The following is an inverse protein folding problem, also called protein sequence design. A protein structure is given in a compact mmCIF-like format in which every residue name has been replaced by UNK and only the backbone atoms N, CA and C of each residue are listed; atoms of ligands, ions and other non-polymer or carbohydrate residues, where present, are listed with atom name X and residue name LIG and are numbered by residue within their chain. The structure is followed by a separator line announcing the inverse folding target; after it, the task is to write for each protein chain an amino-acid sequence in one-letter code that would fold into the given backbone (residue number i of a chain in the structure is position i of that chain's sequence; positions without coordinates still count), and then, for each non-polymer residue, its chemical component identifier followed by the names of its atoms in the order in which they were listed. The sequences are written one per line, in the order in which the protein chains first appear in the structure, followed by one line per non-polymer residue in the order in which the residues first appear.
data_IF_802903326339
#
_entry.id   IF_802903326339
#
_cell.length_a   1.000
_cell.length_b   1.000
_cell.length_c   1.000
_cell.angle_alpha   90.00
_cell.angle_beta   90.00
_cell.angle_gamma   90.00
#
_symmetry.space_group_name_H-M   'P 1'
#
loop_
_entity.id
_entity.type
_entity.pdbx_description
1 polymer ?
#
# COMPACT_ATOMS: atom_id res chain seq x y z
N UNK A 1 11.56 25.29 -19.11
CA UNK A 1 10.47 26.15 -20.00
C UNK A 1 10.14 27.25 -19.66
N UNK A 2 9.49 28.29 -21.38
CA UNK A 2 8.94 28.91 -20.92
C UNK A 2 7.95 29.04 -20.06
N UNK A 3 7.27 29.86 -19.42
CA UNK A 3 5.72 29.78 -18.66
C UNK A 3 4.64 29.80 -19.33
N UNK A 4 4.82 30.58 -20.82
CA UNK A 4 3.81 30.41 -22.17
C UNK A 4 3.78 28.60 -22.44
N UNK A 5 5.21 27.68 -22.63
CA UNK A 5 4.93 26.26 -22.64
C UNK A 5 3.81 25.48 -22.03
N UNK A 6 4.72 25.98 -20.45
CA UNK A 6 4.25 25.06 -19.73
C UNK A 6 2.57 25.16 -19.00
N UNK A 7 2.08 26.45 -19.63
CA UNK A 7 0.59 26.73 -19.81
C UNK A 7 -0.01 25.81 -20.48
N UNK A 8 0.48 26.31 -21.93
CA UNK A 8 -0.13 25.23 -23.11
C UNK A 8 -0.06 24.04 -22.73
N UNK A 9 0.86 23.69 -22.33
CA UNK A 9 1.29 21.51 -22.27
C UNK A 9 0.02 21.24 -21.04
N UNK A 10 -0.04 22.08 -19.96
CA UNK A 10 -1.27 22.11 -18.79
C UNK A 10 -2.23 22.18 -19.55
N UNK A 11 -2.47 22.68 -20.50
CA UNK A 11 -3.86 22.88 -21.51
C UNK A 11 -4.51 21.83 -21.89
N UNK A 12 -3.36 20.98 -22.65
CA UNK A 12 -3.56 19.76 -23.64
C UNK A 12 -3.77 18.43 -22.53
N UNK A 13 -2.89 18.52 -20.97
CA UNK A 13 -2.94 17.32 -20.14
C UNK A 13 -4.73 17.63 -19.76
N UNK A 14 -5.05 18.84 -19.14
CA UNK A 14 -6.50 19.02 -18.97
C UNK A 14 -7.58 18.60 -19.51
N UNK A 15 -7.30 18.96 -21.06
CA UNK A 15 -8.29 18.26 -21.86
C UNK A 15 -8.48 16.96 -22.02
N UNK A 16 -7.37 16.31 -22.07
CA UNK A 16 -6.99 14.94 -21.87
C UNK A 16 -8.08 14.18 -20.67
N UNK A 17 -7.20 14.55 -19.50
CA UNK A 17 -8.19 14.53 -18.52
C UNK A 17 -9.97 14.58 -18.14
N UNK A 18 -9.96 15.77 -18.56
CA UNK A 18 -11.42 16.25 -18.22
C UNK A 18 -12.50 15.22 -19.67
N UNK A 19 -11.65 14.69 -20.87
CA UNK A 19 -12.16 13.93 -21.72
C UNK A 19 -12.33 12.57 -21.34
N UNK A 20 -11.60 11.86 -20.41
CA UNK A 20 -11.09 10.79 -19.74
C UNK A 20 -10.06 9.66 -20.43
N UNK A 21 -9.03 10.47 -21.24
CA UNK A 21 -8.46 10.33 -22.26
C UNK A 21 -7.24 10.00 -21.16
N UNK A 22 -6.10 8.61 -21.23
CA UNK A 22 -5.48 8.31 -20.54
C UNK A 22 -4.00 9.40 -20.71
N UNK A 23 -3.28 9.32 -20.02
CA UNK A 23 -1.66 10.31 -19.92
C UNK A 23 -0.84 9.27 -20.37
N UNK A 24 -0.23 9.42 -21.00
CA UNK A 24 1.00 9.39 -21.46
C UNK A 24 2.56 8.91 -20.32
N UNK A 25 3.64 8.41 -20.76
CA UNK A 25 5.07 8.66 -19.98
C UNK A 25 4.94 10.05 -19.76
N UNK A 26 5.36 10.77 -21.14
CA UNK A 26 5.71 12.46 -21.10
C UNK A 26 4.73 12.97 -20.53
N UNK A 27 3.51 12.79 -20.24
CA UNK A 27 2.70 13.86 -19.40
C UNK A 27 3.18 13.77 -18.13
N UNK A 28 3.52 12.15 -17.81
CA UNK A 28 3.69 12.13 -16.56
C UNK A 28 4.37 12.86 -15.97
N UNK A 29 5.92 12.85 -16.62
CA UNK A 29 7.07 13.50 -16.74
C UNK A 29 7.17 15.03 -16.76
N UNK A 30 6.26 15.35 -17.57
CA UNK A 30 6.16 16.71 -17.29
C UNK A 30 5.43 16.97 -15.87
N UNK A 31 4.50 16.75 -15.91
CA UNK A 31 3.43 17.02 -14.19
C UNK A 31 4.53 16.83 -13.13
N UNK A 32 5.82 16.36 -13.15
CA UNK A 32 6.67 16.50 -12.07
C UNK A 32 7.56 17.49 -11.64
N UNK A 33 7.56 18.41 -13.05
CA UNK A 33 8.57 19.64 -13.15
C UNK A 33 7.92 20.33 -12.34
N UNK A 34 8.70 20.91 -11.80
CA UNK A 34 8.85 21.92 -10.39
C UNK A 34 7.97 23.37 -11.01
N UNK A 35 8.50 23.56 -12.41
CA UNK A 35 7.85 24.69 -12.73
C UNK A 35 6.55 24.57 -12.98
N UNK A 36 5.70 23.43 -12.98
CA UNK A 36 4.39 23.29 -13.09
C UNK A 36 3.37 23.27 -11.78
N UNK A 37 2.73 23.94 -11.80
CA UNK A 37 1.96 24.62 -10.66
C UNK A 37 1.15 23.14 -9.90
N UNK A 38 1.47 23.03 -8.61
CA UNK A 38 1.24 21.91 -7.93
C UNK A 38 -0.57 22.20 -7.98
N UNK A 39 -0.90 23.04 -7.44
CA UNK A 39 -2.42 23.23 -7.32
C UNK A 39 -2.95 22.81 -8.77
N UNK A 40 -2.62 23.13 -10.11
CA UNK A 40 -3.31 22.76 -10.83
C UNK A 40 -3.32 21.30 -10.93
N UNK A 41 -2.25 20.65 -10.60
CA UNK A 41 -2.41 18.70 -10.74
C UNK A 41 -3.36 18.30 -9.66
N UNK A 42 -3.06 18.87 -8.51
CA UNK A 42 -4.31 18.54 -7.96
C UNK A 42 -5.33 18.70 -8.21
N UNK A 43 -5.82 20.09 -8.55
CA UNK A 43 -7.47 19.73 -9.13
C UNK A 43 -7.64 18.75 -9.92
N UNK A 44 -6.78 18.47 -11.09
CA UNK A 44 -7.12 17.67 -12.13
C UNK A 44 -7.50 16.12 -11.37
N UNK A 45 -6.46 15.62 -10.55
CA UNK A 45 -6.07 14.98 -9.89
C UNK A 45 -7.78 14.35 -8.29
N UNK A 46 -7.72 15.56 -8.41
CA UNK A 46 -9.05 15.78 -7.27
C UNK A 46 -10.67 15.11 -8.34
N UNK A 47 -10.27 15.72 -9.39
CA UNK A 47 -11.24 15.64 -10.40
C UNK A 47 -12.00 14.02 -11.03
N UNK A 48 -10.75 13.13 -11.28
CA UNK A 48 -10.90 12.00 -11.21
C UNK A 48 -11.40 11.27 -10.07
N UNK A 49 -10.63 12.11 -8.98
CA UNK A 49 -10.96 10.99 -7.50
C UNK A 49 -12.59 11.36 -7.07
N UNK A 50 -13.09 12.22 -7.66
CA UNK A 50 -14.86 12.72 -7.47
C UNK A 50 -15.25 11.68 -8.50
N UNK A 51 -15.11 11.77 -9.67
CA UNK A 51 -15.70 10.81 -10.91
C UNK A 51 -15.56 9.38 -10.36
N UNK A 52 -14.54 8.73 -9.66
CA UNK A 52 -14.56 7.34 -9.02
C UNK A 52 -15.28 7.05 -7.86
N UNK A 53 -14.94 7.96 -6.61
CA UNK A 53 -15.50 7.98 -5.27
C UNK A 53 -16.90 9.13 -5.15
N UNK A 54 -16.81 10.12 -5.85
CA UNK A 54 -17.90 10.74 -4.50
C UNK A 54 -17.24 11.85 -4.37
N UNK A 55 -17.96 12.10 -3.10
CA UNK A 55 -17.51 12.66 -2.03
C UNK A 55 -16.84 11.93 -0.77
N UNK A 56 -17.09 10.22 -1.03
CA UNK A 56 -16.34 9.62 -0.19
C UNK A 56 -14.83 9.57 0.67
N UNK A 57 -14.73 9.56 1.89
CA UNK A 57 -13.03 9.30 2.05
C UNK A 57 -13.19 8.41 3.12
N UNK A 58 -12.66 7.23 2.17
CA UNK A 58 -12.53 5.95 3.61
C UNK A 58 -11.69 5.80 4.21
N UNK A 59 -11.84 5.25 5.35
CA UNK A 59 -10.77 4.60 6.27
C UNK A 59 -11.12 2.59 7.02
N UNK A 60 -10.46 2.53 7.47
CA UNK A 60 -10.82 1.04 8.53
C UNK A 60 -10.15 0.85 9.80
N UNK A 61 -10.76 -0.29 10.17
CA UNK A 61 -9.85 -0.04 11.47
C UNK A 61 -8.77 -1.30 11.38
N UNK A 62 -7.85 -1.04 11.80
CA UNK A 62 -6.80 -2.42 11.16
C UNK A 62 -5.28 -1.86 12.42
N UNK A 63 -5.10 -3.44 12.16
CA UNK A 63 -3.63 -3.26 12.95
C UNK A 63 -2.52 -4.05 12.15
N UNK A 64 -1.48 -3.93 12.50
CA UNK A 64 -0.01 -4.71 12.06
C UNK A 64 0.16 -6.16 12.63
N UNK A 65 0.86 -6.84 12.27
CA UNK A 65 1.81 -8.11 12.49
C UNK A 65 2.89 -8.18 11.99
N UNK A 66 4.08 -7.63 12.72
CA UNK A 66 5.11 -8.41 11.91
C UNK A 66 6.19 -9.71 12.74
N UNK A 67 5.89 -11.09 12.14
CA UNK A 67 5.81 -11.67 13.01
C UNK A 67 7.62 -12.35 13.40
N UNK A 68 8.39 -11.45 12.63
CA UNK A 68 10.02 -11.72 12.64
C UNK A 68 10.86 -10.04 11.78
N UNK A 69 11.68 -9.68 12.52
CA UNK A 69 12.16 -9.01 12.43
C UNK A 69 13.78 -9.10 11.39
N UNK A 70 13.98 -10.48 11.88
CA UNK A 70 15.12 -11.03 11.14
C UNK A 70 15.20 -11.92 9.42
N UNK A 71 15.76 -10.98 9.11
CA UNK A 71 16.01 -11.16 7.30
C UNK A 71 16.94 -11.16 6.55
N UNK A 72 16.79 -12.12 5.60
CA UNK A 72 18.33 -12.86 4.72
C UNK A 72 18.61 -11.54 4.15
N UNK A 73 17.50 -10.62 3.66
CA UNK A 73 17.92 -10.00 2.16
C UNK A 73 18.19 -8.38 3.65
N UNK A 74 18.82 -7.69 2.53
CA UNK A 74 20.08 -6.54 3.57
C UNK A 74 19.41 -5.11 2.52
N UNK A 75 18.36 -4.90 2.28
CA UNK A 75 17.89 -3.81 1.48
C UNK A 75 18.57 -2.20 2.61
N UNK A 76 19.10 -1.86 1.71
CA UNK A 76 19.39 -0.29 1.77
C UNK A 76 18.91 0.33 2.43
N UNK A 77 16.88 0.44 2.05
CA UNK A 77 15.94 1.42 3.03
C UNK A 77 15.88 0.85 3.71
N UNK A 78 15.74 -0.37 4.51
CA UNK A 78 15.19 -1.18 5.85
C UNK A 78 15.85 -1.05 7.16
N UNK A 79 15.36 0.04 8.45
CA UNK A 79 15.54 -0.39 9.20
C UNK A 79 14.84 -0.99 10.22
N UNK A 80 14.04 -1.92 9.95
CA UNK A 80 13.34 -3.17 10.84
C UNK A 80 14.07 -3.95 10.77
N UNK A 81 15.03 -4.65 9.33
CA UNK A 81 15.80 -5.89 9.30
C UNK A 81 16.74 -5.87 10.60
N UNK A 82 16.79 -7.45 11.45
CA UNK A 82 17.58 -7.69 11.89
C UNK A 82 18.37 -9.02 11.40
N UNK A 83 19.73 -9.11 11.81
CA UNK A 83 20.44 -10.51 11.83
C UNK A 83 19.66 -11.28 12.86
N UNK A 84 19.76 -12.60 12.79
CA UNK A 84 19.77 -14.06 13.59
C UNK A 84 20.45 -13.82 15.04
N UNK A 85 21.48 -13.58 15.00
CA UNK A 85 22.10 -13.21 16.01
C UNK A 85 22.32 -11.68 17.02
N UNK A 86 21.38 -10.78 16.36
CA UNK A 86 21.54 -9.69 16.94
C UNK A 86 20.33 -9.64 17.73
N UNK A 87 20.71 -9.22 19.23
CA UNK A 87 19.65 -8.91 20.25
C UNK A 87 18.49 -8.65 20.04
N UNK A 88 18.17 -7.87 18.96
CA UNK A 88 16.99 -6.99 18.62
C UNK A 88 16.26 -8.32 17.47
N UNK A 89 16.67 -9.49 17.20
CA UNK A 89 15.99 -10.25 16.26
C UNK A 89 15.18 -11.34 17.14
N UNK A 90 13.85 -10.96 16.60
CA UNK A 90 13.04 -12.12 17.38
C UNK A 90 11.81 -12.62 16.46
N UNK A 91 11.75 -13.58 16.73
CA UNK A 91 10.53 -14.51 16.12
C UNK A 91 8.90 -14.92 16.85
N UNK A 92 8.33 -14.25 16.33
CA UNK A 92 6.92 -14.61 17.45
C UNK A 92 6.65 -15.87 17.29
N UNK A 93 5.69 -16.41 18.80
CA UNK A 93 5.37 -17.99 19.54
C UNK A 93 4.32 -17.75 18.78
N UNK A 94 3.54 -18.84 18.71
CA UNK A 94 1.83 -18.64 18.37
C UNK A 94 0.88 -18.00 19.36
N UNK A 95 1.32 -18.41 20.68
CA UNK A 95 0.90 -16.86 21.71
C UNK A 95 0.96 -16.14 21.37
N UNK A 96 2.14 -15.79 20.95
CA UNK A 96 2.37 -14.12 21.09
C UNK A 96 1.08 -14.02 19.49
N UNK A 97 1.15 -14.78 18.90
CA UNK A 97 0.78 -14.33 17.48
C UNK A 97 -0.79 -14.29 18.07
N UNK A 98 -1.76 -15.49 18.95
CA UNK A 98 -2.93 -15.38 18.73
C UNK A 98 -3.30 -14.33 20.06
N UNK A 99 -2.16 -13.83 20.90
CA UNK A 99 -2.38 -12.31 21.27
C UNK A 99 -2.93 -11.22 20.97
N UNK A 100 -2.02 -11.22 19.64
CA UNK A 100 -2.31 -10.47 18.62
C UNK A 100 -3.63 -10.43 17.89
N UNK A 101 -4.10 -11.10 17.77
CA UNK A 101 -5.40 -11.75 17.13
C UNK A 101 -6.91 -11.08 17.97
N UNK A 102 -6.57 -11.95 19.53
CA UNK A 102 -7.46 -11.37 20.57
C UNK A 102 -7.60 -9.78 20.31
N UNK A 103 -6.59 -9.08 20.94
CA UNK A 103 -6.42 -7.56 21.09
C UNK A 103 -6.92 -6.52 19.58
N UNK A 104 -6.91 -7.42 18.03
CA UNK A 104 -7.35 -7.13 17.13
C UNK A 104 -8.87 -7.20 16.98
N UNK A 105 -9.77 -8.46 18.05
CA UNK A 105 -10.77 -8.65 17.96
C UNK A 105 -11.22 -7.53 19.12
N UNK A 106 -10.81 -7.59 20.11
CA UNK A 106 -11.40 -6.29 21.10
C UNK A 106 -11.29 -4.65 20.99
N UNK A 107 -10.32 -4.50 19.73
CA UNK A 107 -10.52 -2.99 19.28
C UNK A 107 -11.37 -3.07 18.08
N UNK A 108 -11.97 -3.97 17.96
CA UNK A 108 -12.90 -4.11 16.41
C UNK A 108 -12.41 -3.87 15.10
N UNK A 109 -10.93 -4.68 15.08
CA UNK A 109 -10.41 -5.02 13.86
C UNK A 109 -11.11 -5.62 13.03
N UNK A 110 -11.03 -4.97 11.62
CA UNK A 110 -11.73 -5.94 10.23
C UNK A 110 -10.53 -6.49 9.41
N UNK A 111 -9.07 -5.75 9.79
CA UNK A 111 -8.16 -6.52 9.31
C UNK A 111 -6.64 -6.29 9.74
N UNK A 112 -6.11 -7.47 9.74
CA UNK A 112 -4.68 -7.78 9.70
C UNK A 112 -3.83 -7.57 8.95
N UNK A 113 -2.73 -6.48 9.01
CA UNK A 113 -1.78 -6.36 8.40
C UNK A 113 -0.44 -6.97 8.63
N UNK A 114 -0.17 -8.34 8.06
CA UNK A 114 0.83 -9.00 8.09
C UNK A 114 2.14 -8.87 7.15
N UNK A 115 3.15 -8.56 7.62
CA UNK A 115 4.68 -8.76 7.02
C UNK A 115 5.48 -8.85 7.79
N UNK A 116 6.64 -8.79 7.33
CA UNK A 116 8.34 -9.71 8.34
C UNK A 116 8.95 -9.84 7.62
N UNK A 117 10.20 -9.97 8.36
CA UNK A 117 11.30 -10.24 7.82
C UNK A 117 11.13 -12.08 7.31
N UNK A 118 12.24 -12.43 6.18
CA UNK A 118 12.49 -13.87 5.92
C UNK A 118 13.42 -14.75 6.68
N UNK A 119 12.89 -14.85 7.28
CA UNK A 119 13.88 -15.98 8.44
C UNK A 119 14.27 -17.02 8.20
N UNK A 120 15.46 -17.49 7.60
CA UNK A 120 15.43 -18.66 7.21
C UNK A 120 15.61 -19.79 7.63
N UNK A 121 15.58 -19.55 9.40
CA UNK A 121 15.55 -20.93 9.86
C UNK A 121 14.31 -21.54 10.19
N UNK A 122 13.45 -20.68 9.91
CA UNK A 122 12.17 -20.72 9.90
C UNK A 122 11.36 -21.50 8.50
N UNK A 123 10.85 -22.86 8.73
CA UNK A 123 9.82 -23.59 7.67
C UNK A 123 8.87 -22.65 7.36
N UNK A 124 8.73 -23.13 5.72
CA UNK A 124 7.34 -21.98 5.37
C UNK A 124 5.94 -22.70 6.30
N UNK A 125 6.25 -23.74 7.03
CA UNK A 125 4.99 -23.92 7.77
C UNK A 125 5.04 -23.06 8.98
N UNK A 126 5.68 -22.62 9.47
CA UNK A 126 5.73 -21.68 10.53
C UNK A 126 4.84 -20.59 9.99
N UNK A 127 4.88 -20.07 8.55
CA UNK A 127 4.56 -18.65 7.89
C UNK A 127 3.01 -18.87 7.90
N UNK A 128 2.62 -19.82 7.57
CA UNK A 128 1.59 -20.87 6.75
C UNK A 128 0.24 -20.87 8.43
N UNK A 129 1.15 -21.59 9.08
CA UNK A 129 0.76 -21.34 10.50
C UNK A 129 0.44 -20.15 11.19
N UNK A 130 0.91 -19.43 10.88
CA UNK A 130 0.37 -17.69 11.50
C UNK A 130 -0.99 -17.67 11.16
N UNK A 131 -1.11 -17.73 9.76
CA UNK A 131 -2.53 -17.41 9.05
C UNK A 131 -3.53 -18.36 8.99
N UNK A 132 -3.42 -19.67 9.56
CA UNK A 132 -4.36 -20.61 9.80
C UNK A 132 -4.47 -20.45 11.20
N UNK A 133 -3.46 -19.94 12.02
CA UNK A 133 -4.17 -20.09 13.58
C UNK A 133 -4.92 -18.92 13.71
N UNK A 134 -4.21 -18.08 13.34
CA UNK A 134 -5.87 -16.54 13.23
C UNK A 134 -6.92 -16.73 12.20
N UNK A 135 -6.87 -17.56 11.17
CA UNK A 135 -8.21 -17.69 10.69
C UNK A 135 -9.21 -18.57 11.35
N UNK A 136 -8.73 -19.50 12.02
CA UNK A 136 -9.12 -20.39 13.07
C UNK A 136 -10.04 -20.10 14.29
N UNK A 137 -9.33 -18.85 14.84
CA UNK A 137 -9.22 -18.44 16.06
C UNK A 137 -10.19 -17.33 16.21
N UNK A 138 -9.77 -16.12 14.83
CA UNK A 138 -10.65 -15.35 14.32
C UNK A 138 -10.70 -14.92 13.10
N UNK A 139 -11.69 -15.63 12.96
CA UNK A 139 -12.25 -15.93 10.84
C UNK A 139 -12.99 -14.56 10.80
N UNK A 140 -13.36 -13.49 11.63
CA UNK A 140 -14.04 -12.15 11.52
C UNK A 140 -13.04 -11.07 11.35
N UNK A 141 -11.44 -11.24 11.27
CA UNK A 141 -10.30 -10.55 10.45
C UNK A 141 -9.94 -11.00 9.46
N UNK A 142 -10.20 -10.22 8.32
CA UNK A 142 -9.37 -11.00 7.23
C UNK A 142 -7.97 -10.24 7.05
N UNK A 143 -7.04 -11.28 7.02
CA UNK A 143 -5.83 -11.37 7.01
C UNK A 143 -5.07 -11.16 5.83
N UNK A 144 -4.53 -10.06 5.47
CA UNK A 144 -3.94 -9.27 4.05
C UNK A 144 -2.42 -9.74 4.70
N UNK A 145 -1.88 -11.03 3.84
CA UNK A 145 -0.58 -11.37 4.29
C UNK A 145 0.61 -11.77 3.31
N UNK A 146 1.69 -11.74 3.24
CA UNK A 146 2.84 -11.63 2.75
C UNK A 146 2.83 -11.17 1.40
N UNK A 147 4.02 -10.15 1.22
CA UNK A 147 4.30 -9.20 0.29
C UNK A 147 4.74 -10.54 -1.23
N UNK A 148 4.87 -9.98 -2.43
CA UNK A 148 5.17 -10.63 -2.92
C UNK A 148 6.72 -11.66 -3.03
N UNK A 149 7.48 -10.11 -2.04
CA UNK A 149 8.84 -10.72 -1.44
C UNK A 149 8.82 -12.57 -0.70
N UNK A 150 7.93 -12.15 0.62
CA UNK A 150 7.54 -13.27 0.97
C UNK A 150 7.36 -14.54 0.12
N UNK A 151 6.15 -14.24 -0.39
CA UNK A 151 5.81 -15.29 -1.46
C UNK A 151 6.89 -16.46 -2.42
N UNK A 152 7.66 -15.07 -3.08
CA UNK A 152 8.74 -15.51 -3.59
C UNK A 152 9.83 -16.54 -2.66
N UNK A 153 10.01 -16.05 -1.91
CA UNK A 153 11.18 -16.78 -0.57
C UNK A 153 10.57 -18.21 -0.31
N UNK A 154 9.18 -18.16 -0.28
CA UNK A 154 8.56 -19.78 0.13
C UNK A 154 8.27 -20.05 -1.00
N UNK A 155 8.59 -19.92 -2.81
CA UNK A 155 8.89 -20.89 -3.18
C UNK A 155 10.37 -21.06 -3.69
N UNK A 156 11.08 -20.45 -3.06
CA UNK A 156 12.59 -21.01 -3.26
C UNK A 156 12.63 -22.19 -1.88
N UNK A 157 11.81 -21.98 -0.49
CA UNK A 157 12.05 -22.43 0.41
C UNK A 157 11.63 -24.06 0.34
N UNK A 158 10.14 -24.08 -0.47
CA UNK A 158 8.96 -25.22 -0.85
C UNK A 158 9.81 -26.32 -2.19
N UNK A 159 10.19 -25.43 -3.12
CA UNK A 159 10.45 -25.92 -4.35
C UNK A 159 8.73 -26.01 -5.02
N UNK A 160 7.90 -25.16 -4.18
CA UNK A 160 6.54 -25.54 -4.91
C UNK A 160 6.39 -24.51 -5.87
N UNK A 161 5.03 -24.28 -6.97
CA UNK A 161 5.12 -22.86 -7.67
C UNK A 161 4.56 -21.93 -6.81
N UNK A 162 4.32 -21.17 -7.06
CA UNK A 162 3.49 -19.56 -6.79
C UNK A 162 2.04 -19.75 -6.71
N UNK A 163 1.91 -20.66 -7.65
CA UNK A 163 0.28 -20.64 -7.49
C UNK A 163 -0.35 -21.74 -6.74
N UNK A 164 0.90 -22.77 -6.35
CA UNK A 164 0.18 -23.90 -5.35
C UNK A 164 0.66 -22.97 -3.35
N UNK A 165 1.94 -22.49 -3.49
CA UNK A 165 1.79 -21.48 -2.46
C UNK A 165 0.41 -20.83 -2.06
N UNK A 166 0.13 -20.30 -2.94
CA UNK A 166 -0.95 -18.94 -3.41
C UNK A 166 -2.43 -19.73 -2.78
N UNK A 167 -2.35 -20.76 -3.46
CA UNK A 167 -4.01 -21.60 -3.42
C UNK A 167 -3.63 -22.47 -1.70
N UNK A 168 -2.20 -22.88 -1.06
CA UNK A 168 -2.46 -23.01 0.04
C UNK A 168 -2.63 -22.45 0.98
N UNK A 169 -1.94 -21.23 1.13
CA UNK A 169 -2.22 -19.67 1.66
C UNK A 169 -3.70 -19.57 2.05
N UNK A 170 -4.00 -19.75 0.76
CA UNK A 170 -6.10 -19.19 0.87
C UNK A 170 -6.65 -20.31 1.46
N UNK A 171 -6.09 -21.41 1.43
CA UNK A 171 -6.70 -22.78 2.72
C UNK A 171 -6.38 -22.40 3.36
N UNK A 172 -5.33 -21.81 4.10
CA UNK A 172 -5.25 -21.47 5.33
C UNK A 172 -5.69 -20.14 6.06
N UNK A 173 -6.30 -19.84 5.12
CA UNK A 173 -7.22 -18.35 5.06
C UNK A 173 -6.57 -17.09 4.97
N UNK A 174 -5.86 -16.83 4.12
CA UNK A 174 -5.17 -15.52 3.37
C UNK A 174 -6.31 -15.10 2.15
N UNK A 175 -6.57 -14.12 3.17
CA UNK A 175 -7.69 -13.16 2.28
C UNK A 175 -7.17 -12.40 1.24
N UNK A 176 -6.04 -11.81 0.83
CA UNK A 176 -5.52 -10.90 0.08
C UNK A 176 -3.93 -10.41 0.28
N UNK A 177 -3.30 -10.09 -0.71
CA UNK A 177 -1.74 -9.95 -0.82
C UNK A 177 -1.60 -7.90 -0.44
N UNK A 178 -0.48 -7.81 0.39
CA UNK A 178 -0.29 -6.91 0.45
C UNK A 178 0.86 -6.23 -0.54
N UNK A 179 1.16 -4.81 -0.91
CA UNK A 179 1.43 -4.27 -2.01
C UNK A 179 3.12 -4.13 -1.73
N UNK A 180 3.69 -4.66 -0.57
CA UNK A 180 4.94 -4.40 -0.61
C UNK A 180 6.37 -5.21 -1.18
N UNK A 181 7.15 -4.29 -1.42
CA UNK A 181 8.57 -5.19 -1.97
C UNK A 181 8.63 -4.63 -3.82
N UNK A 182 7.46 -4.07 -4.34
CA UNK A 182 7.71 -3.49 -5.39
C UNK A 182 8.57 -2.24 -5.48
N UNK A 183 8.87 -1.59 -4.36
CA UNK A 183 9.68 -0.40 -4.16
C UNK A 183 9.92 0.43 -5.68
N UNK A 184 11.16 0.53 -6.83
CA UNK A 184 10.80 1.39 -7.60
C UNK A 184 11.13 -0.19 -8.74
N UNK A 185 10.03 -0.20 -9.80
CA UNK A 185 10.73 -1.65 -10.73
C UNK A 185 11.37 -1.41 -11.69
N UNK A 186 12.40 -0.02 -12.18
CA UNK A 186 13.66 0.09 -12.92
C UNK A 186 14.65 -0.58 -12.45
N UNK A 187 15.41 -1.56 -13.08
CA UNK A 187 16.55 -2.68 -12.24
C UNK A 187 17.47 -1.85 -12.19
N UNK A 188 18.06 -0.79 -12.73
CA UNK A 188 19.09 -0.03 -11.97
C UNK A 188 19.21 0.79 -10.51
N UNK A 189 17.69 0.86 -10.54
CA UNK A 189 17.40 1.40 -9.56
C UNK A 189 17.29 0.36 -8.27
N UNK A 190 16.52 -0.90 -8.34
CA UNK A 190 16.49 -1.66 -7.70
C UNK A 190 17.90 -2.45 -6.99
N UNK A 191 18.69 -2.79 -8.14
CA UNK A 191 20.24 -3.45 -7.57
C UNK A 191 21.16 -2.35 -6.98
N UNK A 192 20.74 -0.82 -6.58
CA UNK A 192 21.12 -0.05 -5.42
C UNK A 192 20.68 0.09 -4.66
N UNK A 193 19.52 -0.54 -4.28
CA UNK A 193 18.02 -0.63 -3.05
C UNK A 193 18.41 -2.19 -2.37
N UNK A 194 17.82 -2.90 -3.79
CA UNK A 194 17.92 -4.36 -3.09
C UNK A 194 17.98 -5.52 -4.17
N UNK A 195 19.22 -5.37 -4.51
CA UNK A 195 19.66 -6.03 -5.84
C UNK A 195 19.31 -8.00 -5.24
N UNK A 196 19.34 -8.36 -4.24
CA UNK A 196 18.59 -9.83 -3.96
C UNK A 196 17.66 -10.17 -3.35
N UNK A 197 16.51 -8.85 -4.02
CA UNK A 197 14.84 -9.29 -3.64
C UNK A 197 14.30 -9.43 -4.55
N UNK A 198 13.40 -9.89 -5.04
CA UNK A 198 12.34 -10.69 -5.73
C UNK A 198 12.16 -9.63 -6.90
N UNK A 199 12.55 -9.30 -8.29
CA UNK A 199 12.65 -8.75 -9.39
C UNK A 199 11.13 -8.24 -9.53
N UNK A 200 11.48 -6.90 -10.67
CA UNK A 200 9.85 -6.45 -11.09
C UNK A 200 9.21 -7.81 -11.36
N UNK A 201 9.65 -8.47 -12.62
CA UNK A 201 9.14 -9.45 -13.12
C UNK A 201 8.38 -10.71 -12.37
N UNK A 202 9.52 -11.25 -11.40
CA UNK A 202 8.95 -12.14 -10.54
C UNK A 202 7.70 -11.00 -9.43
N UNK A 203 7.87 -10.17 -8.90
CA UNK A 203 6.47 -9.23 -8.29
C UNK A 203 5.60 -9.55 -9.03
N UNK A 204 5.26 -8.83 -10.23
CA UNK A 204 4.07 -8.66 -11.25
C UNK A 204 3.68 -9.94 -11.27
N UNK A 205 4.36 -11.28 -11.86
CA UNK A 205 4.30 -12.70 -12.03
C UNK A 205 2.99 -13.07 -10.37
N UNK A 206 3.84 -12.53 -9.39
CA UNK A 206 3.29 -13.33 -8.05
C UNK A 206 1.72 -12.44 -8.15
N UNK A 207 2.11 -11.14 -8.40
CA UNK A 207 0.24 -10.88 -8.36
C UNK A 207 -0.53 -10.78 -9.65
N UNK A 208 -0.19 -11.21 -10.60
CA UNK A 208 -1.04 -11.96 -11.66
C UNK A 208 -1.49 -13.37 -11.06
N UNK A 209 -0.76 -14.12 -10.70
CA UNK A 209 -1.11 -15.53 -9.98
C UNK A 209 -2.18 -15.86 -9.34
N UNK A 210 -1.88 -14.39 -8.35
CA UNK A 210 -2.70 -14.11 -7.01
C UNK A 210 -4.40 -13.63 -7.96
N UNK A 211 -4.19 -12.68 -8.36
CA UNK A 211 -5.36 -12.34 -8.83
C UNK A 211 -6.07 -13.80 -9.81
N UNK A 212 -5.26 -14.66 -10.85
CA UNK A 212 -6.18 -15.24 -11.10
C UNK A 212 -6.35 -16.69 -10.28
N UNK A 213 -6.04 -16.72 -9.03
CA UNK A 213 -6.64 -17.49 -7.90
C UNK A 213 -7.94 -16.98 -7.27
N UNK A 214 -8.17 -15.84 -7.38
CA UNK A 214 -8.77 -14.98 -6.59
C UNK A 214 -8.47 -14.37 -5.48
N UNK A 215 -7.73 -14.04 -5.51
CA UNK A 215 -6.55 -13.29 -4.56
C UNK A 215 -6.67 -12.09 -4.62
N UNK A 216 -7.25 -10.66 -4.00
CA UNK A 216 -7.43 -9.29 -4.50
C UNK A 216 -5.98 -9.34 -4.17
N UNK A 217 -5.28 -7.87 -4.63
CA UNK A 217 -4.44 -7.21 -3.96
C UNK A 217 -3.84 -5.63 -3.65
N UNK A 218 -2.96 -5.50 -3.33
CA UNK A 218 -2.49 -3.85 -3.08
C UNK A 218 -1.26 -3.53 -3.70
N UNK A 219 -0.83 -2.58 -4.23
CA UNK A 219 0.10 -1.96 -5.02
C UNK A 219 0.77 -0.83 -4.69
N UNK A 220 2.02 -0.77 -4.22
CA UNK A 220 2.63 0.09 -3.48
C UNK A 220 4.05 0.91 -5.06
N UNK A 221 4.87 1.75 -4.36
CA UNK A 221 5.56 2.51 -4.92
C UNK A 221 6.86 3.30 -3.55
N UNK A 222 7.84 2.78 -3.25
CA UNK A 222 8.06 3.57 -2.60
C UNK A 222 9.23 4.89 -3.66
N UNK A 223 9.25 5.58 -3.09
CA UNK A 223 10.06 7.27 -3.44
C UNK A 223 10.51 7.79 -2.76
N UNK A 224 11.13 9.20 -3.67
CA UNK A 224 11.89 10.11 -2.55
C UNK A 224 13.34 9.37 -2.06
N UNK A 225 13.77 8.53 -2.34
CA UNK A 225 15.30 8.05 -2.57
C UNK A 225 16.22 8.19 -3.81
N UNK A 226 16.50 7.73 -4.47
CA UNK A 226 17.61 7.33 -5.53
C UNK A 226 17.09 7.50 -6.89
N UNK A 227 15.45 7.30 -6.84
CA UNK A 227 15.16 7.08 -7.98
C UNK A 227 14.74 8.66 -8.93
N UNK A 228 14.33 8.91 -10.13
CA UNK A 228 13.81 9.91 -10.99
C UNK A 228 12.18 10.07 -11.36
N UNK A 229 11.63 10.90 -11.52
CA UNK A 229 10.13 10.98 -12.41
C UNK A 229 10.27 10.12 -13.60
N UNK A 230 11.35 9.69 -14.42
CA UNK A 230 10.85 8.83 -15.45
C UNK A 230 10.69 7.52 -14.42
N UNK A 231 11.20 6.83 -13.66
CA UNK A 231 11.44 5.50 -12.67
C UNK A 231 10.03 5.13 -12.13
N UNK A 232 9.67 6.75 -11.53
CA UNK A 232 7.62 7.03 -10.88
C UNK A 232 7.19 6.54 -11.83
N UNK A 233 7.08 7.20 -13.45
CA UNK A 233 5.82 6.84 -14.36
C UNK A 233 6.10 5.45 -14.64
N UNK A 234 7.27 5.19 -15.14
CA UNK A 234 7.20 4.03 -15.44
C UNK A 234 6.84 2.45 -14.69
N UNK A 235 7.24 2.36 -13.47
CA UNK A 235 6.70 2.13 -12.65
C UNK A 235 5.32 1.89 -12.20
N UNK A 236 4.56 3.20 -12.32
CA UNK A 236 3.06 3.36 -12.71
C UNK A 236 2.30 2.84 -13.52
N UNK A 237 3.12 2.91 -14.92
CA UNK A 237 2.58 2.38 -16.33
C UNK A 237 2.36 0.79 -16.29
N UNK A 238 3.73 0.26 -15.35
CA UNK A 238 3.47 -1.32 -15.14
C UNK A 238 2.85 -1.55 -14.50
N UNK A 239 1.95 -1.08 -13.49
CA UNK A 239 1.34 -1.36 -12.29
C UNK A 239 -0.63 -1.25 -13.52
N UNK A 240 -0.64 -0.07 -14.08
CA UNK A 240 -1.64 0.30 -14.73
C UNK A 240 -1.87 -0.70 -15.97
N UNK A 241 -0.84 -1.49 -16.52
CA UNK A 241 -0.45 -2.57 -17.32
C UNK A 241 -1.25 -4.06 -16.68
N UNK A 242 -0.58 -4.16 -16.06
CA UNK A 242 -1.13 -5.80 -15.04
C UNK A 242 -2.54 -5.44 -14.58
N UNK A 243 -3.23 -4.43 -14.24
CA UNK A 243 -4.49 -3.79 -13.70
C UNK A 243 -5.20 -3.99 -15.27
N UNK A 244 -5.22 -3.64 -16.03
CA UNK A 244 -5.79 -3.67 -17.18
C UNK A 244 -5.97 -4.97 -17.79
N UNK A 245 -5.18 -5.88 -17.58
CA UNK A 245 -4.82 -7.61 -17.46
C UNK A 245 -6.05 -8.10 -16.65
N UNK A 246 -5.68 -7.60 -15.15
CA UNK A 246 -6.13 -8.55 -14.21
C UNK A 246 -7.32 -7.91 -13.51
N UNK A 247 -7.26 -6.83 -13.29
CA UNK A 247 -8.33 -6.25 -12.65
C UNK A 247 -8.44 -6.44 -11.05
N UNK A 248 -6.99 -6.88 -10.62
CA UNK A 248 -6.70 -7.50 -8.85
C UNK A 248 -6.49 -6.60 -8.41
N UNK A 249 -5.72 -5.44 -8.20
CA UNK A 249 -5.59 -4.31 -7.78
C UNK A 249 -6.80 -3.77 -6.68
N UNK A 250 -6.40 -3.66 -5.93
CA UNK A 250 -7.64 -3.07 -4.84
C UNK A 250 -7.15 -1.48 -4.52
N UNK A 251 -6.29 -0.96 -4.59
CA UNK A 251 -5.83 0.27 -4.27
C UNK A 251 -4.53 0.66 -4.20
N UNK A 252 -3.71 1.43 -4.93
CA UNK A 252 -2.29 2.27 -4.87
C UNK A 252 -2.15 2.54 -3.67
N UNK A 253 -0.91 2.96 -3.65
CA UNK A 253 -0.03 3.49 -1.67
C UNK A 253 1.05 4.00 -2.75
N UNK A 254 1.44 4.89 -2.93
CA UNK A 254 2.50 5.57 -2.42
C UNK A 254 3.08 5.82 -1.22
N UNK A 255 4.65 5.32 -1.23
CA UNK A 255 5.12 5.39 0.16
C UNK A 255 5.99 6.30 0.21
N UNK A 256 6.52 7.60 0.86
CA UNK A 256 7.62 8.28 1.36
C UNK A 256 8.34 7.43 1.94
N UNK A 257 10.12 7.87 1.87
CA UNK A 257 10.91 7.27 1.96
C UNK A 257 11.50 7.64 3.38
N UNK A 258 11.57 7.16 4.18
CA UNK A 258 12.25 7.53 5.84
C UNK A 258 13.86 6.85 5.67
N UNK A 259 14.76 7.56 5.56
CA UNK A 259 15.79 7.71 5.92
C UNK A 259 16.72 6.96 6.91
N UNK A 260 15.95 7.58 8.02
CA UNK A 260 16.42 7.46 9.50
C UNK A 260 16.60 6.05 9.34
N UNK A 261 17.80 5.99 9.71
CA UNK A 261 18.15 4.86 10.78
C UNK A 261 18.46 3.63 9.43
N UNK A 262 18.80 4.10 8.48
CA UNK A 262 18.34 3.31 7.14
C UNK A 262 20.41 3.24 6.53
N UNK A 263 20.68 2.59 5.27
CA UNK A 263 22.01 2.84 4.86
C UNK A 263 21.66 4.17 3.87
N UNK A 264 20.90 4.64 3.77
CA UNK A 264 20.83 5.91 3.05
C UNK A 264 20.31 6.91 3.56
N UNK A 265 20.57 7.25 5.18
CA UNK A 265 20.50 8.34 5.79
C UNK A 265 21.37 9.74 5.63
N UNK A 266 22.38 9.58 4.46
CA UNK A 266 22.38 10.82 4.15
C UNK A 266 20.94 11.78 2.56
N UNK A 267 19.83 10.44 2.35
CA UNK A 267 19.38 11.20 1.62
C UNK A 267 18.31 12.25 2.61
N UNK A 268 18.04 12.97 1.97
CA UNK A 268 16.72 13.96 2.85
C UNK A 268 15.27 13.24 2.80
N UNK A 269 14.80 13.35 3.40
CA UNK A 269 12.96 12.99 3.03
C UNK A 269 12.44 14.10 2.89
N UNK A 270 11.42 13.07 1.53
CA UNK A 270 10.16 13.71 0.77
C UNK A 270 9.75 14.78 1.50
N UNK A 271 10.25 15.85 0.82
CA UNK A 271 9.04 17.56 1.16
C UNK A 271 7.34 16.72 0.94
N UNK A 272 6.54 17.43 1.69
CA UNK A 272 5.03 17.81 1.43
C UNK A 272 4.71 17.98 -0.01
N UNK A 273 5.52 18.99 -0.46
CA UNK A 273 5.21 19.06 -1.98
C UNK A 273 5.52 18.07 -2.91
N UNK A 274 6.21 17.43 -2.81
CA UNK A 274 6.56 16.08 -3.40
C UNK A 274 5.21 14.92 -3.30
N UNK A 275 5.32 14.57 -2.02
CA UNK A 275 4.17 14.04 -1.62
C UNK A 275 2.77 14.19 -2.06
N UNK A 276 2.50 15.17 -2.16
CA UNK A 276 1.04 15.47 -2.46
C UNK A 276 1.22 15.33 -4.20
N UNK A 277 1.92 16.17 -4.95
CA UNK A 277 2.55 16.06 -6.19
C UNK A 277 2.57 14.52 -6.78
N UNK A 278 3.23 13.51 -6.07
CA UNK A 278 3.26 12.05 -6.32
C UNK A 278 1.79 11.64 -6.02
N UNK A 279 0.66 11.89 -5.13
CA UNK A 279 -0.54 11.52 -4.96
C UNK A 279 -1.22 12.11 -6.09
N UNK A 280 -0.80 12.96 -6.31
CA UNK A 280 -1.95 13.60 -7.42
C UNK A 280 -1.47 12.86 -9.00
N UNK A 281 -0.23 12.78 -9.13
CA UNK A 281 0.20 11.98 -10.49
C UNK A 281 -0.48 10.67 -10.32
N UNK A 282 -0.08 9.99 -8.75
CA UNK A 282 -0.36 8.46 -8.75
C UNK A 282 -2.26 8.66 -9.34
N UNK A 283 -2.60 9.28 -8.84
CA UNK A 283 -4.22 9.30 -9.24
C UNK A 283 -4.68 9.53 -10.99
N UNK A 284 -3.59 10.12 -11.43
CA UNK A 284 -3.84 10.79 -12.93
C UNK A 284 -3.27 9.76 -13.79
N UNK A 285 -2.10 9.16 -13.44
CA UNK A 285 -1.71 7.71 -13.94
C UNK A 285 -2.53 6.73 -13.97
N UNK A 286 -2.78 6.39 -12.96
CA UNK A 286 -3.76 5.44 -12.68
C UNK A 286 -5.37 5.20 -12.89
N UNK A 287 -5.94 5.42 -13.71
CA UNK A 287 -7.72 5.59 -14.05
C UNK A 287 -8.03 3.79 -13.85
N UNK A 288 -7.70 3.33 -13.67
CA UNK A 288 -7.97 1.75 -13.70
C UNK A 288 -7.44 1.30 -12.31
N UNK A 289 -6.76 1.99 -11.31
CA UNK A 289 -7.12 1.67 -9.79
C UNK A 289 -7.95 2.50 -8.90
N UNK A 290 -9.17 1.80 -8.26
CA UNK A 290 -10.06 2.49 -8.08
C UNK A 290 -9.88 3.67 -6.77
N UNK A 291 -9.02 3.17 -6.36
CA UNK A 291 -8.55 3.37 -4.80
C UNK A 291 -7.42 4.05 -5.01
N UNK A 292 -6.86 4.95 -4.29
CA UNK A 292 -5.29 5.83 -3.79
C UNK A 292 -5.37 6.02 -2.54
N UNK A 293 -4.77 5.14 -1.90
CA UNK A 293 -4.48 5.45 0.21
C UNK A 293 -3.29 6.84 0.19
N UNK A 294 -4.02 7.42 1.18
CA UNK A 294 -2.49 8.41 1.85
C UNK A 294 -2.58 7.53 2.84
N UNK A 295 -1.15 6.92 3.05
CA UNK A 295 -0.81 6.30 4.60
C UNK A 295 0.05 7.53 5.19
N UNK A 296 -0.53 7.66 6.76
CA UNK A 296 -0.37 8.80 7.31
C UNK A 296 0.59 8.82 8.21
N UNK A 297 1.03 7.68 8.44
CA UNK A 297 2.35 6.78 8.88
C UNK A 297 3.60 7.77 8.28
N UNK A 298 3.58 7.49 6.76
CA UNK A 298 4.72 7.86 6.67
C UNK A 298 5.02 9.50 5.67
N UNK A 299 3.64 10.27 5.51
CA UNK A 299 3.35 11.09 5.19
C UNK A 299 3.18 12.41 6.02
N UNK A 300 2.49 11.95 7.56
CA UNK A 300 2.12 12.66 8.22
C UNK A 300 0.63 13.19 8.51
N UNK A 301 -0.54 12.76 9.64
CA UNK A 301 -1.34 13.30 9.66
C UNK A 301 -1.85 14.45 8.82
N UNK A 302 -1.06 15.74 8.45
CA UNK A 302 -1.52 17.22 7.38
C UNK A 302 -1.23 16.39 6.57
N UNK A 303 -0.13 15.90 6.05
CA UNK A 303 -0.03 15.48 4.38
C UNK A 303 -1.65 14.51 4.31
N UNK A 304 -1.39 13.75 4.79
CA UNK A 304 -2.09 12.87 4.83
C UNK A 304 -3.57 13.25 4.27
N UNK A 305 -4.44 14.21 5.16
CA UNK A 305 -5.82 14.35 5.54
C UNK A 305 -5.59 15.83 3.83
N UNK A 306 -4.40 16.58 3.57
CA UNK A 306 -4.24 17.19 2.42
C UNK A 306 -4.19 16.30 0.80
N UNK A 307 -4.12 15.20 1.14
CA UNK A 307 -3.71 14.26 0.14
C UNK A 307 -5.47 14.06 -0.44
N UNK A 308 -6.23 13.92 -0.13
CA UNK A 308 -7.40 13.79 -0.07
C UNK A 308 -8.14 14.85 -0.95
N UNK A 309 -7.36 16.44 -1.42
CA UNK A 309 -7.72 16.90 -2.42
C UNK A 309 -6.88 16.85 -3.18
N UNK A 310 -5.86 16.16 -3.26
CA UNK A 310 -5.14 15.42 -4.45
C UNK A 310 -5.02 14.52 -4.87
N UNK A 311 -5.94 13.70 -4.98
CA UNK A 311 -5.92 12.21 -5.35
C UNK A 311 -6.24 11.18 -4.91
N UNK A 312 -6.27 11.10 -3.72
CA UNK A 312 -6.08 10.01 -2.76
C UNK A 312 -8.07 10.15 -1.94
N UNK A 313 -8.57 9.05 -1.96
CA UNK A 313 -10.15 8.75 -1.62
C UNK A 313 -9.74 8.23 0.24
N UNK A 314 -8.72 7.56 0.59
CA UNK A 314 -8.24 6.50 1.23
C UNK A 314 -7.39 6.93 2.21
N UNK A 315 -7.60 7.18 4.02
CA UNK A 315 -6.72 7.95 4.43
C UNK A 315 -6.11 6.44 5.65
N UNK A 316 -6.07 5.30 5.16
CA UNK A 316 -5.94 4.53 6.22
C UNK A 316 -6.87 4.16 7.05
N UNK A 317 -6.43 3.61 7.94
CA UNK A 317 -6.93 3.20 9.22
C UNK A 317 -6.34 3.46 10.87
N UNK A 318 -6.77 2.76 11.19
CA UNK A 318 -6.15 3.05 12.94
C UNK A 318 -4.47 2.77 13.04
N UNK A 319 -3.94 1.58 12.53
CA UNK A 319 -2.48 1.38 12.08
C UNK A 319 -1.75 1.07 13.39
N UNK A 320 -2.52 0.26 14.37
CA UNK A 320 -1.47 -0.20 15.54
C UNK A 320 -0.58 -1.12 15.21
N UNK A 321 0.50 -0.81 16.12
CA UNK A 321 1.31 -1.82 15.84
C UNK A 321 2.29 -1.99 14.54
N UNK A 322 2.33 -0.62 13.94
CA UNK A 322 2.80 -0.49 12.62
C UNK A 322 4.52 -0.70 13.02
N UNK A 323 5.53 -1.02 12.85
CA UNK A 323 6.72 -0.93 13.80
C UNK A 323 8.05 -0.78 12.61
N UNK A 324 7.83 -1.40 10.90
CA UNK A 324 8.69 -1.25 10.23
C UNK A 324 8.78 0.93 9.65
N UNK A 325 8.06 1.35 9.75
CA UNK A 325 8.35 2.62 9.66
C UNK A 325 8.80 3.95 11.02
N UNK A 326 8.16 3.37 12.12
CA UNK A 326 8.78 3.51 13.23
C UNK A 326 10.62 3.27 13.93
N UNK A 327 10.69 2.41 12.80
CA UNK A 327 12.28 1.86 12.96
C UNK A 327 12.64 2.70 12.01
N UNK A 328 12.71 3.12 10.89
CA UNK A 328 12.65 4.02 9.79
C UNK A 328 13.06 5.64 10.10
N UNK A 329 12.40 6.32 11.73
CA UNK A 329 12.45 7.49 12.33
C UNK A 329 11.16 7.93 12.10
N UNK A 330 10.16 7.34 11.88
CA UNK A 330 8.12 7.73 11.52
C UNK A 330 7.98 8.78 13.28
N UNK A 331 7.49 9.97 12.88
CA UNK A 331 7.88 10.53 14.71
C UNK A 331 6.23 10.61 14.49
N UNK A 332 5.23 9.64 13.91
CA UNK A 332 3.92 9.93 13.91
C UNK A 332 3.72 8.73 15.24
N UNK A 333 2.03 9.16 15.84
CA UNK A 333 1.82 8.25 16.96
C UNK A 333 1.34 6.78 16.56
N UNK A 334 1.40 5.82 17.64
CA UNK A 334 1.61 4.54 17.52
C UNK A 334 -0.10 3.87 16.62
N UNK A 335 -0.73 4.75 17.06
CA UNK A 335 -2.47 4.72 16.36
C UNK A 335 -2.86 5.95 16.11
N UNK A 336 -4.20 6.04 15.82
CA UNK A 336 -5.35 7.07 15.44
C UNK A 336 -6.63 6.38 16.25
N UNK A 337 -7.40 7.21 16.75
CA UNK A 337 -8.69 7.04 16.81
C UNK A 337 -9.57 6.80 15.90
N UNK A 338 -10.70 6.10 15.88
CA UNK A 338 -11.67 6.15 14.97
C UNK A 338 -12.08 7.89 14.70
N UNK A 339 -12.58 7.93 16.13
CA UNK A 339 -13.30 9.77 16.11
C UNK A 339 -12.18 11.11 15.28
N UNK A 340 -10.54 10.55 15.42
CA UNK A 340 -9.63 11.86 15.23
C UNK A 340 -9.64 11.24 13.21
N UNK A 341 -9.47 10.27 13.20
CA UNK A 341 -9.87 9.66 11.32
C UNK A 341 -10.98 10.47 10.66
N UNK A 342 -12.22 10.26 11.37
CA UNK A 342 -13.47 10.87 11.02
C UNK A 342 -13.37 12.00 10.72
N UNK A 343 -13.19 12.71 12.06
CA UNK A 343 -12.98 14.35 12.15
C UNK A 343 -11.76 15.17 10.83
N UNK A 344 -10.59 14.22 10.54
CA UNK A 344 -9.63 14.83 9.41
C UNK A 344 -10.59 14.42 8.26
N UNK A 345 -11.30 13.36 7.99
CA UNK A 345 -12.16 13.38 6.71
C UNK A 345 -12.99 14.72 6.76
N UNK A 346 -13.81 14.67 7.76
CA UNK A 346 -14.65 15.38 7.64
C UNK A 346 -14.41 17.24 7.24
N UNK A 347 -13.57 17.20 7.73
CA UNK A 347 -12.34 18.50 7.82
C UNK A 347 -12.02 18.79 6.39
N UNK A 348 -11.61 18.12 6.14
CA UNK A 348 -11.24 17.65 4.32
C UNK A 348 -12.86 18.11 3.22
N UNK A 349 -14.05 18.06 4.17
CA UNK A 349 -14.98 18.52 3.19
C UNK A 349 -15.29 16.68 2.85
N UNK A 350 -14.99 16.00 3.32
CA UNK A 350 -15.59 14.52 2.68
C UNK A 350 -16.32 13.94 3.65
N UNK A 351 -17.28 13.07 3.23
CA UNK A 351 -17.90 12.25 4.10
C UNK A 351 -17.07 10.61 4.46
N UNK A 352 -16.86 10.46 5.81
CA UNK A 352 -16.69 9.65 6.05
C UNK A 352 -16.95 7.67 6.52
N UNK A 353 -16.22 7.32 5.45
CA UNK A 353 -17.00 5.77 5.08
C UNK A 353 -16.01 4.59 5.85
N UNK A 354 -16.23 4.03 6.46
CA UNK A 354 -15.89 2.66 7.27
C UNK A 354 -15.53 1.77 6.03
N UNK A 355 -14.93 1.19 5.74
CA UNK A 355 -14.39 0.08 4.87
C UNK A 355 -14.05 -1.26 5.20
N UNK A 356 -14.03 -2.24 4.83
CA UNK A 356 -13.02 -3.59 5.24
C UNK A 356 -11.93 -3.62 3.99
N UNK A 357 -11.25 -4.72 4.20
CA UNK A 357 -9.88 -4.51 3.43
C UNK A 357 -10.10 -4.63 1.87
N UNK A 358 -11.67 -4.67 1.76
CA UNK A 358 -11.78 -5.58 0.11
C UNK A 358 -12.72 -4.27 -0.35
N UNK A 359 -13.26 -3.20 0.09
CA UNK A 359 -13.69 -2.22 0.26
C UNK A 359 -15.24 -2.04 0.23
N UNK A 360 -15.46 -2.89 0.83
CA UNK A 360 -17.20 -2.94 0.86
C UNK A 360 -17.40 -2.09 2.16
N UNK A 361 -18.85 -1.61 2.68
CA UNK A 361 -18.82 -0.75 3.40
C UNK A 361 -19.16 -1.71 4.95
N UNK A 362 -18.38 -0.99 5.90
CA UNK A 362 -18.85 -1.74 7.41
C UNK A 362 -19.98 -0.59 8.02
N UNK A 363 -20.67 -1.30 8.46
CA UNK A 363 -22.32 -0.60 9.32
C UNK A 363 -21.97 -1.44 10.65
N UNK A 364 -21.78 -0.36 11.72
CA UNK A 364 -21.57 -0.90 12.68
C UNK A 364 -23.24 -0.43 13.66
N UNK A 365 -23.48 -1.37 14.63
CA UNK A 365 -24.66 -1.16 15.17
C UNK A 365 -24.11 -1.15 16.71
N UNK A 366 -23.72 -0.01 17.62
CA UNK A 366 -23.14 -0.38 18.79
C UNK A 366 -21.93 -1.04 18.93
N UNK A 367 -21.58 -1.65 20.37
CA UNK A 367 -20.71 -2.08 19.85
C UNK A 367 -20.48 -3.58 20.39
N UNK A 368 -21.71 -4.20 20.01
CA UNK A 368 -22.12 -5.57 19.68
C UNK A 368 -21.66 -5.87 18.44
N UNK A 369 -21.07 -7.23 17.95
CA UNK A 369 -20.07 -7.59 16.80
C UNK A 369 -21.11 -8.15 15.99
N UNK A 370 -22.10 -8.87 16.58
CA UNK A 370 -23.46 -9.40 16.18
C UNK A 370 -23.96 -8.65 15.41
N UNK A 371 -24.29 -7.36 15.52
CA UNK A 371 -24.94 -6.30 14.63
C UNK A 371 -24.36 -5.68 13.76
N UNK A 372 -23.18 -6.15 13.42
CA UNK A 372 -22.00 -5.26 12.46
C UNK A 372 -22.50 -5.83 11.32
N UNK A 373 -22.64 -5.29 10.13
CA UNK A 373 -22.85 -5.60 8.66
C UNK A 373 -21.46 -5.14 7.51
N UNK A 374 -21.10 -5.96 7.21
CA UNK A 374 -20.24 -6.00 5.93
C UNK A 374 -21.74 -5.71 4.71
N UNK A 375 -21.95 -4.09 4.05
CA UNK A 375 -22.61 -3.76 3.36
C UNK A 375 -22.02 -3.59 1.86
N UNK A 376 -22.85 -3.79 0.69
CA UNK A 376 -22.25 -3.12 -0.69
C UNK A 376 -21.59 -4.15 -1.27
N UNK A 377 -21.49 -3.69 -3.03
CA UNK A 377 -20.92 -4.70 -3.20
C UNK A 377 -19.23 -4.47 -3.30
N UNK A 378 -18.57 -5.41 -3.54
CA UNK A 378 -16.89 -5.42 -3.68
C UNK A 378 -17.43 -4.44 -5.07
N UNK A 379 -16.54 -3.19 -4.94
CA UNK A 379 -16.03 -2.75 -6.02
C UNK A 379 -15.75 -3.51 -7.79
N UNK A 380 -16.56 -3.34 -8.70
CA UNK A 380 -16.29 -4.53 -9.84
C UNK A 380 -14.85 -3.86 -10.63
N UNK A 381 -14.09 -4.50 -11.15
CA UNK A 381 -12.95 -3.95 -11.33
C UNK A 381 -13.35 -3.08 -12.33
N UNK A 382 -12.37 -1.65 -12.55
CA UNK A 382 -12.23 -1.20 -13.46
C UNK A 382 -11.25 -1.43 -14.78
N UNK A 383 -12.11 -1.89 -15.50
CA UNK A 383 -11.26 -2.86 -16.92
C UNK A 383 -11.51 -1.61 -17.74
N UNK A 384 -10.08 -1.86 -18.51
CA UNK A 384 -9.82 -0.66 -19.79
C UNK A 384 -11.16 -0.63 -20.46
N UNK A 385 -12.06 0.67 -20.53
CA UNK A 385 -13.14 0.69 -21.52
C UNK A 385 -12.45 1.57 -22.82
#
# INVERSE_FOLDING_TARGET
MVATEIRARLREIRDKVEAGHRLGLEDGIFLYDPQVPLQEVGVLANLVRERLNGNVGYYNINTHLNPTNVCVYRCRFCAFRSDLRDPKGYAMTETQVIARGQEATENGCTEMHIVGGLHHQRPYEWYRGIVSTLHENFPQIHLKAWTAVEINWFEFKTRRSVRWILEDMREAGLGSLPGGGAEIFHQEVRDQLCEHKANTHAWLQIHRTAHEVGLRSNCTMLYGHIEQPYHRIDHLMRLRELQDQTGGFQVFIPLAFHPENTQLSNIKKPSALLDLRTMAISRLMLDNIRHIKAYWIMLGIGTAQMSLAYGADDIDGTVRHELIYHDAGATTPECLSVDTIRHLITEAGREPVERDTLYRHVLRDGDDRSRWSVGGSVDEPLLAR
#
